data_IF_101039871494
#
_entry.id   IF_101039871494
#
_cell.length_a   1.000
_cell.length_b   1.000
_cell.length_c   1.000
_cell.angle_alpha   90.00
_cell.angle_beta   90.00
_cell.angle_gamma   90.00
#
_symmetry.space_group_name_H-M   'P 1'
#
loop_
_entity.id
_entity.type
_entity.pdbx_description
1 polymer ?
#
# COMPACT_ATOMS: atom_id res chain seq x y z
N UNK A 1 -1.48 -44.02 -32.31
CA UNK A 1 -0.53 -43.43 -32.82
C UNK A 1 -0.88 -42.12 -33.93
N UNK A 2 -1.38 -41.22 -33.25
CA UNK A 2 -2.04 -40.33 -34.42
C UNK A 2 -1.52 -38.74 -34.21
N UNK A 3 -0.63 -38.04 -34.63
CA UNK A 3 0.23 -37.01 -34.76
C UNK A 3 -0.22 -35.88 -34.25
N UNK A 4 0.07 -35.04 -33.31
CA UNK A 4 -0.47 -33.86 -33.28
C UNK A 4 0.11 -32.64 -33.46
N UNK A 5 -0.45 -31.83 -34.64
CA UNK A 5 -0.34 -30.92 -35.60
C UNK A 5 0.05 -29.98 -34.70
N UNK A 6 1.40 -29.22 -34.37
CA UNK A 6 1.59 -28.44 -33.83
C UNK A 6 1.20 -26.98 -34.83
N UNK A 7 0.47 -26.18 -34.83
CA UNK A 7 0.87 -24.56 -35.28
C UNK A 7 1.55 -23.76 -34.59
N UNK A 8 2.96 -24.17 -35.39
CA UNK A 8 4.14 -23.03 -34.78
C UNK A 8 3.45 -21.20 -35.57
N UNK A 9 3.20 -20.53 -34.47
CA UNK A 9 2.55 -19.38 -35.62
C UNK A 9 4.34 -18.68 -35.57
N UNK A 10 4.21 -18.64 -36.56
CA UNK A 10 5.56 -18.13 -37.54
C UNK A 10 5.38 -16.38 -36.85
N UNK A 11 6.43 -16.07 -36.10
CA UNK A 11 7.49 -14.48 -36.04
C UNK A 11 7.52 -14.54 -37.78
N UNK A 12 6.80 -13.69 -38.27
CA UNK A 12 7.00 -12.66 -39.43
C UNK A 12 8.39 -12.02 -38.96
N UNK A 13 9.57 -12.39 -39.64
CA UNK A 13 10.75 -11.80 -39.67
C UNK A 13 10.68 -10.69 -40.90
N UNK A 14 9.91 -9.79 -40.77
CA UNK A 14 10.25 -8.92 -41.91
C UNK A 14 9.28 -7.71 -41.99
N UNK A 15 8.50 -6.83 -41.13
CA UNK A 15 8.59 -5.49 -41.67
C UNK A 15 8.76 -4.95 -40.22
N UNK A 16 10.24 -4.31 -40.02
CA UNK A 16 10.25 -2.91 -39.04
C UNK A 16 8.80 -2.08 -39.00
N UNK A 17 7.88 -2.51 -38.96
CA UNK A 17 6.66 -1.65 -38.82
C UNK A 17 7.25 -1.06 -37.37
N UNK A 18 7.32 0.26 -37.63
CA UNK A 18 7.54 1.15 -36.85
C UNK A 18 6.21 1.35 -35.65
N UNK A 19 6.39 0.84 -34.69
CA UNK A 19 5.70 0.75 -33.71
C UNK A 19 5.21 1.78 -33.05
N UNK A 20 4.11 2.72 -33.98
CA UNK A 20 4.00 4.18 -33.25
C UNK A 20 3.21 4.20 -32.03
N UNK A 21 4.38 4.02 -31.16
CA UNK A 21 4.06 4.31 -29.73
C UNK A 21 2.76 5.33 -29.19
N UNK A 22 1.82 4.91 -29.09
CA UNK A 22 1.15 6.11 -28.49
C UNK A 22 1.20 7.43 -27.67
N UNK A 23 1.26 8.76 -27.88
CA UNK A 23 1.17 9.52 -26.81
C UNK A 23 0.14 9.91 -26.25
N UNK A 24 0.36 10.18 -24.60
CA UNK A 24 -1.05 10.90 -23.91
C UNK A 24 -1.92 12.10 -24.85
N UNK A 25 -1.69 12.74 -25.74
CA UNK A 25 -1.99 13.80 -26.50
C UNK A 25 -3.09 13.21 -27.33
N UNK A 26 -2.92 11.90 -27.67
CA UNK A 26 -3.48 11.19 -29.14
C UNK A 26 -3.11 9.88 -28.80
N UNK A 27 -3.70 8.73 -28.55
CA UNK A 27 -3.48 7.07 -28.15
C UNK A 27 -4.79 6.86 -28.73
N UNK A 28 -4.61 5.32 -28.99
CA UNK A 28 -6.07 4.39 -29.18
C UNK A 28 -5.89 3.27 -27.98
N UNK A 29 -7.50 3.18 -27.88
CA UNK A 29 -8.04 2.10 -27.07
C UNK A 29 -8.84 1.20 -27.91
N UNK A 30 -8.98 -0.25 -27.89
CA UNK A 30 -9.65 -1.21 -28.60
C UNK A 30 -10.33 -2.40 -27.41
N UNK A 31 -11.37 -2.40 -27.95
CA UNK A 31 -12.12 -3.70 -26.79
C UNK A 31 -11.65 -4.86 -27.40
N UNK A 32 -11.10 -5.68 -26.13
CA UNK A 32 -10.94 -6.85 -26.58
C UNK A 32 -11.56 -8.16 -25.51
N UNK A 33 -12.03 -8.80 -26.47
CA UNK A 33 -12.81 -10.43 -25.92
C UNK A 33 -11.87 -11.48 -26.22
N UNK A 34 -11.68 -12.44 -25.20
CA UNK A 34 -11.33 -13.82 -25.37
C UNK A 34 -12.07 -14.56 -24.73
N UNK A 35 -12.44 -15.73 -24.99
CA UNK A 35 -13.62 -17.18 -24.50
C UNK A 35 -12.56 -18.26 -25.09
N UNK A 36 -12.72 -18.19 -26.70
CA UNK A 36 -12.13 -19.31 -27.47
C UNK A 36 -11.00 -18.82 -28.34
N UNK A 37 -11.31 -17.95 -29.43
CA UNK A 37 -10.69 -17.06 -30.02
C UNK A 37 -10.89 -16.04 -29.43
N UNK A 38 -9.85 -14.83 -30.14
CA UNK A 38 -9.71 -13.75 -29.65
C UNK A 38 -9.86 -13.06 -30.70
N UNK A 39 -11.23 -11.66 -30.15
CA UNK A 39 -11.44 -10.97 -30.63
C UNK A 39 -11.53 -9.49 -30.64
N UNK A 40 -11.62 -8.57 -31.61
CA UNK A 40 -11.72 -7.32 -31.05
C UNK A 40 -12.44 -6.34 -31.59
N UNK A 41 -13.13 -5.47 -30.55
CA UNK A 41 -13.98 -4.78 -30.91
C UNK A 41 -13.42 -3.32 -31.81
N UNK A 42 -14.63 -2.41 -32.09
CA UNK A 42 -13.74 -1.32 -32.91
C UNK A 42 -12.58 -0.26 -32.09
N UNK A 43 -11.59 0.02 -32.81
CA UNK A 43 -10.96 0.57 -32.43
C UNK A 43 -11.53 2.40 -32.49
N UNK A 44 -10.88 3.00 -31.35
CA UNK A 44 -10.91 4.28 -30.73
C UNK A 44 -10.07 5.23 -30.28
N UNK A 45 -10.11 6.42 -31.56
CA UNK A 45 -8.70 7.56 -31.13
C UNK A 45 -9.88 8.27 -30.20
N UNK A 46 -8.76 8.62 -28.82
CA UNK A 46 -8.60 9.11 -27.78
C UNK A 46 -7.97 10.18 -28.06
N UNK A 47 -8.49 11.92 -28.08
CA UNK A 47 -7.47 12.67 -28.22
C UNK A 47 -7.89 13.89 -27.22
N UNK A 48 -8.60 13.29 -25.85
CA UNK A 48 -8.80 14.31 -24.70
C UNK A 48 -9.42 13.19 -23.91
N UNK A 49 -10.08 14.35 -22.90
CA UNK A 49 -10.97 13.46 -21.71
C UNK A 49 -11.88 13.27 -22.35
N UNK A 50 -12.79 12.66 -21.33
CA UNK A 50 -14.20 12.46 -22.06
C UNK A 50 -14.99 11.00 -21.72
N UNK A 51 -16.10 10.81 -22.10
CA UNK A 51 -16.80 9.45 -22.24
C UNK A 51 -16.82 8.86 -23.67
N UNK A 52 -16.15 7.51 -23.59
CA UNK A 52 -16.25 6.90 -25.11
C UNK A 52 -16.58 5.51 -25.01
N UNK A 53 -17.60 5.16 -25.90
CA UNK A 53 -18.29 3.74 -26.25
C UNK A 53 -17.64 2.98 -27.36
N UNK A 54 -17.30 1.62 -26.88
CA UNK A 54 -17.11 0.85 -27.57
C UNK A 54 -18.14 -0.20 -27.74
N UNK A 55 -18.13 -1.18 -29.12
CA UNK A 55 -19.22 -2.05 -29.39
C UNK A 55 -18.19 -3.45 -30.27
N UNK A 56 -18.78 -4.08 -29.44
CA UNK A 56 -18.60 -5.83 -30.40
C UNK A 56 -19.58 -6.72 -30.29
N UNK A 57 -19.92 -7.20 -31.44
CA UNK A 57 -21.13 -8.06 -31.76
C UNK A 57 -20.11 -9.62 -31.82
N UNK A 58 -20.81 -10.45 -31.08
CA UNK A 58 -20.00 -11.96 -30.68
C UNK A 58 -20.02 -12.44 -31.96
N UNK A 59 -19.51 -13.56 -32.70
CA UNK A 59 -19.93 -14.18 -33.59
C UNK A 59 -20.20 -16.19 -33.22
N UNK A 60 -19.49 -16.14 -32.05
CA UNK A 60 -20.19 -17.68 -31.26
C UNK A 60 -20.90 -17.49 -30.04
N UNK A 61 -21.49 -18.79 -29.65
CA UNK A 61 -21.62 -18.99 -28.53
C UNK A 61 -20.62 -18.94 -27.01
N UNK A 62 -20.27 -18.68 -26.30
CA UNK A 62 -19.17 -18.84 -25.41
C UNK A 62 -19.64 -19.25 -23.92
N UNK A 63 -19.39 -20.37 -23.28
CA UNK A 63 -20.04 -20.48 -22.15
C UNK A 63 -19.18 -19.81 -20.70
N UNK A 64 -17.60 -19.68 -20.99
CA UNK A 64 -16.76 -18.80 -20.40
C UNK A 64 -16.35 -17.71 -21.27
N UNK A 65 -16.18 -16.41 -20.37
CA UNK A 65 -15.54 -15.52 -20.66
C UNK A 65 -14.31 -15.59 -20.16
N UNK A 66 -12.99 -15.34 -21.31
CA UNK A 66 -11.70 -15.86 -20.25
C UNK A 66 -11.07 -14.41 -20.50
N UNK A 67 -11.21 -13.63 -20.92
CA UNK A 67 -10.69 -11.50 -20.47
C UNK A 67 -11.61 -10.89 -21.10
N UNK A 68 -12.11 -10.12 -21.07
CA UNK A 68 -12.67 -8.96 -21.29
C UNK A 68 -11.74 -7.46 -20.73
N UNK A 69 -11.44 -7.06 -22.37
CA UNK A 69 -10.22 -5.73 -21.63
C UNK A 69 -9.72 -4.53 -22.65
N UNK A 70 -9.35 -3.97 -22.33
CA UNK A 70 -9.20 -2.87 -23.38
C UNK A 70 -7.45 -2.58 -23.79
N UNK A 71 -7.42 -3.13 -24.78
CA UNK A 71 -5.99 -2.85 -25.63
C UNK A 71 -5.44 -1.51 -25.69
N UNK A 72 -4.68 -0.58 -25.27
CA UNK A 72 -4.21 0.50 -25.49
C UNK A 72 -2.80 0.51 -26.58
N UNK A 73 -2.58 1.81 -27.86
CA UNK A 73 -1.16 2.07 -27.63
C UNK A 73 -0.47 3.30 -27.12
N UNK A 74 -0.85 2.52 -25.84
CA UNK A 74 0.31 3.32 -24.80
C UNK A 74 1.61 2.85 -24.17
N UNK A 75 2.67 3.02 -23.78
CA UNK A 75 3.71 2.37 -23.10
C UNK A 75 3.70 2.45 -22.21
N UNK A 76 5.20 1.58 -21.37
CA UNK A 76 5.43 1.75 -19.90
C UNK A 76 6.35 3.47 -19.99
N UNK A 77 5.45 4.00 -18.35
CA UNK A 77 6.32 5.44 -18.57
C UNK A 77 5.76 6.91 -19.04
N UNK A 78 4.47 6.21 -19.85
CA UNK A 78 3.92 7.68 -20.77
C UNK A 78 2.78 8.14 -20.08
N UNK A 79 2.35 7.30 -19.36
CA UNK A 79 1.05 7.42 -18.81
C UNK A 79 1.47 8.08 -17.40
N UNK A 80 0.58 9.69 -17.12
CA UNK A 80 0.72 10.73 -16.11
C UNK A 80 0.15 10.33 -14.86
N UNK A 81 0.22 10.85 -13.51
CA UNK A 81 -0.69 10.30 -12.23
C UNK A 81 -1.59 10.52 -12.26
N UNK A 82 -2.53 11.49 -13.19
CA UNK A 82 -4.10 11.98 -13.08
C UNK A 82 -4.57 10.90 -14.47
N UNK A 83 -3.75 10.45 -15.10
CA UNK A 83 -4.64 9.53 -16.54
C UNK A 83 -5.32 8.43 -15.68
N UNK A 84 -6.52 8.09 -16.28
CA UNK A 84 -7.43 6.87 -15.76
C UNK A 84 -8.11 6.60 -17.08
N UNK A 85 -8.07 5.62 -17.18
CA UNK A 85 -9.28 4.96 -17.97
C UNK A 85 -10.07 4.08 -16.83
N UNK A 86 -11.31 4.42 -16.96
CA UNK A 86 -12.46 3.38 -16.06
C UNK A 86 -13.26 3.02 -16.97
N UNK A 87 -13.89 1.53 -16.73
CA UNK A 87 -15.15 1.29 -17.68
C UNK A 87 -16.25 1.95 -16.39
N UNK A 88 -17.32 2.14 -17.06
CA UNK A 88 -18.70 2.90 -16.15
C UNK A 88 -19.58 2.04 -15.85
N UNK A 89 -19.93 1.01 -17.40
CA UNK A 89 -20.85 -0.45 -17.44
C UNK A 89 -20.40 -0.69 -18.81
N UNK A 90 -20.92 -2.07 -18.24
CA UNK A 90 -20.88 -3.11 -19.47
C UNK A 90 -21.98 -3.30 -19.85
N UNK A 91 -22.73 -3.76 -21.03
CA UNK A 91 -24.07 -3.88 -21.28
C UNK A 91 -23.82 -5.01 -22.35
N UNK A 92 -24.87 -6.26 -22.72
CA UNK A 92 -24.81 -6.81 -23.36
C UNK A 92 -26.71 -7.02 -23.69
N UNK A 93 -26.33 -6.99 -24.65
CA UNK A 93 -27.64 -6.76 -25.56
C UNK A 93 -28.75 -5.55 -24.28
N UNK A 94 -29.93 -5.57 -23.86
CA UNK A 94 -30.08 -4.67 -23.03
C UNK A 94 -29.74 -5.03 -21.25
N UNK A 95 -29.11 -5.64 -20.91
CA UNK A 95 -28.30 -5.89 -20.07
C UNK A 95 -27.49 -5.41 -19.64
N UNK A 96 -27.50 -4.61 -17.94
CA UNK A 96 -26.66 -3.78 -17.80
C UNK A 96 -26.00 -4.61 -16.34
N UNK A 97 -25.07 -4.74 -16.63
CA UNK A 97 -23.54 -5.07 -16.01
C UNK A 97 -22.62 -3.99 -15.13
N UNK A 98 -22.79 -3.92 -14.01
CA UNK A 98 -21.84 -2.90 -13.14
C UNK A 98 -20.29 -3.51 -12.81
N UNK A 99 -19.67 -2.60 -13.23
CA UNK A 99 -18.66 -2.74 -13.45
C UNK A 99 -17.76 -2.21 -11.46
N UNK A 100 -17.08 -3.40 -10.53
CA UNK A 100 -16.64 -3.36 -9.82
C UNK A 100 -15.11 -2.86 -9.75
N UNK A 101 -14.72 -1.33 -9.91
CA UNK A 101 -13.74 -0.85 -9.80
C UNK A 101 -12.38 -2.05 -8.84
N UNK A 102 -12.95 -1.89 -7.83
CA UNK A 102 -11.94 -3.24 -7.15
C UNK A 102 -11.43 -3.89 -7.56
N UNK A 103 -12.02 -4.75 -8.45
CA UNK A 103 -11.63 -6.07 -9.32
C UNK A 103 -11.42 -5.99 -10.84
N UNK A 104 -10.86 -4.43 -11.18
CA UNK A 104 -11.12 -4.33 -12.53
C UNK A 104 -8.97 -3.39 -12.07
N UNK A 105 -8.18 -3.75 -13.54
CA UNK A 105 -7.02 -3.61 -12.89
C UNK A 105 -6.17 -2.98 -14.55
N UNK A 106 -5.04 -2.51 -14.35
CA UNK A 106 -4.47 -1.97 -15.56
C UNK A 106 -3.21 -3.66 -15.10
N UNK A 107 -3.03 -4.11 -16.17
CA UNK A 107 -2.17 -4.92 -16.63
C UNK A 107 -0.98 -3.93 -17.75
N UNK A 108 0.36 -3.74 -16.48
CA UNK A 108 1.65 -2.88 -16.59
C UNK A 108 2.75 -4.06 -16.15
N UNK A 109 2.33 -5.42 -16.20
CA UNK A 109 3.35 -6.25 -16.19
C UNK A 109 4.60 -6.39 -17.52
N UNK A 110 3.74 -6.33 -18.33
CA UNK A 110 4.76 -6.62 -19.13
C UNK A 110 6.31 -5.52 -19.48
N UNK A 111 6.75 -6.38 -20.22
CA UNK A 111 8.58 -5.68 -20.73
C UNK A 111 7.54 -4.10 -21.56
N UNK A 112 9.00 -3.24 -21.63
CA UNK A 112 8.21 -2.17 -22.38
C UNK A 112 8.17 -1.78 -23.58
N UNK A 113 8.04 -2.74 -24.43
CA UNK A 113 7.61 -3.41 -25.53
C UNK A 113 5.85 -3.60 -25.41
N UNK A 114 5.69 -4.15 -24.44
CA UNK A 114 4.05 -4.17 -24.39
C UNK A 114 3.59 -3.07 -24.20
N UNK A 115 1.77 -3.13 -25.13
CA UNK A 115 1.16 -1.86 -24.21
C UNK A 115 0.31 -2.16 -23.70
N UNK A 116 0.28 -0.91 -22.70
CA UNK A 116 -0.88 -0.78 -22.00
C UNK A 116 -2.31 -1.30 -21.80
N UNK A 117 -2.67 -2.61 -20.94
CA UNK A 117 -4.39 -3.25 -21.21
C UNK A 117 -5.01 -2.83 -19.84
N UNK A 118 -6.44 -2.77 -20.01
CA UNK A 118 -7.36 -2.30 -18.37
C UNK A 118 -8.21 -3.17 -18.76
N UNK A 119 -7.85 -4.27 -18.22
CA UNK A 119 -8.77 -6.00 -17.54
C UNK A 119 -9.68 -5.51 -17.03
N UNK A 120 -11.08 -6.51 -17.21
CA UNK A 120 -12.45 -6.28 -16.41
C UNK A 120 -12.81 -7.63 -16.28
N UNK A 121 -12.26 -8.60 -16.53
CA UNK A 121 -12.10 -9.80 -16.54
C UNK A 121 -10.99 -10.71 -16.99
N UNK A 122 -10.51 -11.55 -15.90
CA UNK A 122 -9.46 -12.38 -16.03
C UNK A 122 -9.73 -13.67 -15.82
N UNK A 123 -10.33 -14.98 -16.50
CA UNK A 123 -10.53 -16.50 -16.06
C UNK A 123 -9.18 -17.27 -15.76
N UNK A 124 -8.05 -16.12 -15.63
CA UNK A 124 -6.94 -17.62 -15.14
C UNK A 124 -6.35 -16.74 -14.03
N UNK A 125 -6.81 -15.15 -13.18
CA UNK A 125 -6.44 -14.64 -12.45
C UNK A 125 -7.70 -14.49 -11.23
N UNK A 126 -8.67 -15.10 -11.36
CA UNK A 126 -10.12 -14.53 -10.29
C UNK A 126 -10.15 -13.24 -10.60
N UNK A 127 -9.81 -12.85 -11.78
CA UNK A 127 -10.73 -11.29 -11.80
C UNK A 127 -11.83 -11.21 -12.80
N UNK A 128 -12.85 -10.41 -11.83
CA UNK A 128 -14.30 -10.69 -12.74
C UNK A 128 -14.35 -9.62 -12.04
N UNK A 129 -14.68 -8.68 -12.35
CA UNK A 129 -15.29 -6.96 -12.14
C UNK A 129 -16.86 -6.91 -12.77
N UNK A 130 -17.82 -7.62 -13.84
CA UNK A 130 -18.62 -7.56 -13.82
C UNK A 130 -19.64 -8.68 -13.71
N UNK A 131 -18.99 -9.73 -13.16
CA UNK A 131 -20.16 -11.48 -13.15
C UNK A 131 -20.26 -11.78 -14.41
N UNK A 132 -19.97 -11.27 -15.84
CA UNK A 132 -20.13 -11.50 -16.88
C UNK A 132 -19.65 -12.94 -17.39
N UNK A 133 -20.14 -14.36 -17.11
CA UNK A 133 -20.19 -15.74 -17.17
C UNK A 133 -19.92 -16.27 -19.30
N UNK A 134 -21.17 -16.09 -19.36
CA UNK A 134 -21.58 -16.52 -20.74
C UNK A 134 -22.30 -15.32 -21.48
N UNK A 135 -22.09 -15.77 -23.03
CA UNK A 135 -22.11 -14.86 -24.19
C UNK A 135 -22.72 -15.85 -25.18
N UNK A 136 -23.96 -15.25 -26.20
CA UNK A 136 -24.06 -16.49 -27.07
C UNK A 136 -23.65 -15.25 -28.17
N UNK A 137 -23.62 -15.82 -29.62
CA UNK A 137 -23.41 -15.70 -30.57
C UNK A 137 -24.52 -14.29 -31.58
N UNK A 138 -24.59 -13.73 -31.39
CA UNK A 138 -25.03 -12.37 -31.87
C UNK A 138 -25.63 -11.54 -30.38
N UNK A 139 -24.77 -11.47 -29.84
CA UNK A 139 -24.79 -10.84 -28.56
C UNK A 139 -24.07 -9.81 -28.54
N UNK A 140 -24.66 -8.40 -28.52
CA UNK A 140 -23.37 -6.87 -28.45
C UNK A 140 -23.25 -6.61 -26.86
N UNK A 141 -22.03 -6.65 -27.54
CA UNK A 141 -21.12 -5.90 -25.95
C UNK A 141 -21.09 -4.58 -26.32
N UNK A 142 -21.42 -3.48 -25.58
CA UNK A 142 -21.42 -2.37 -25.46
C UNK A 142 -20.57 -1.76 -24.37
N UNK A 143 -19.54 -1.45 -23.77
CA UNK A 143 -18.95 -1.08 -22.72
C UNK A 143 -18.41 0.57 -23.22
N UNK A 144 -19.07 1.20 -21.67
CA UNK A 144 -18.68 2.81 -21.82
C UNK A 144 -17.56 2.76 -20.93
N UNK A 145 -17.08 3.78 -21.25
CA UNK A 145 -15.55 3.76 -20.29
C UNK A 145 -15.55 5.74 -20.36
N UNK A 146 -14.93 5.99 -18.95
CA UNK A 146 -14.78 7.56 -18.99
C UNK A 146 -12.94 7.77 -18.82
N UNK A 147 -11.99 8.57 -20.11
CA UNK A 147 -10.82 8.67 -19.78
C UNK A 147 -10.92 10.32 -19.20
N UNK A 148 -10.04 10.17 -18.54
CA UNK A 148 -9.67 11.14 -17.64
C UNK A 148 -7.98 11.97 -17.66
N UNK A 149 -7.50 12.56 -17.74
CA UNK A 149 -6.02 13.22 -17.18
C UNK A 149 -5.31 13.22 -18.76
N UNK A 150 -5.80 13.33 -20.06
CA UNK A 150 -5.04 13.54 -21.05
C UNK A 150 -4.36 14.60 -21.01
N UNK A 151 -3.17 14.89 -21.53
CA UNK A 151 -2.65 15.95 -22.04
C UNK A 151 -3.76 17.50 -22.85
N UNK A 152 -4.42 16.90 -23.53
CA UNK A 152 -5.03 17.75 -24.37
C UNK A 152 -6.74 18.35 -23.64
N UNK A 153 -6.29 18.41 -22.20
CA UNK A 153 -7.69 18.96 -21.90
C UNK A 153 -8.61 19.35 -22.44
N UNK A 154 -9.81 19.22 -22.63
CA UNK A 154 -11.11 20.43 -23.71
C UNK A 154 -11.28 21.54 -22.86
N UNK A 155 -11.05 22.52 -23.65
CA UNK A 155 -11.57 23.66 -22.83
C UNK A 155 -13.07 23.84 -23.72
N UNK A 156 -14.51 24.27 -22.53
CA UNK A 156 -15.55 25.34 -22.84
C UNK A 156 -16.29 24.42 -23.09
N UNK A 157 -17.71 24.71 -22.83
CA UNK A 157 -18.35 26.03 -22.33
C UNK A 157 -18.78 25.92 -20.79
N UNK A 158 -19.19 26.67 -20.03
CA UNK A 158 -20.09 27.27 -18.56
C UNK A 158 -21.79 26.26 -19.22
N UNK A 159 -22.42 25.30 -18.59
CA UNK A 159 -23.42 25.27 -18.42
C UNK A 159 -24.47 25.23 -17.04
N UNK A 160 -25.28 25.69 -16.52
CA UNK A 160 -25.89 25.43 -15.10
C UNK A 160 -26.79 24.74 -15.20
N UNK A 161 -26.64 24.02 -13.82
CA UNK A 161 -27.58 22.89 -13.42
C UNK A 161 -27.76 22.24 -12.24
N UNK A 162 -28.49 22.33 -11.53
CA UNK A 162 -29.27 22.41 -9.74
C UNK A 162 -28.20 21.30 -9.40
N UNK A 163 -27.92 20.70 -8.11
CA UNK A 163 -27.29 20.28 -7.31
C UNK A 163 -27.51 19.18 -6.77
N UNK A 164 -27.30 17.91 -7.28
CA UNK A 164 -27.79 16.19 -7.25
C UNK A 164 -26.53 16.01 -6.24
N UNK A 165 -26.91 15.32 -5.67
CA UNK A 165 -26.22 14.54 -3.95
C UNK A 165 -24.46 14.40 -3.77
N UNK A 166 -23.80 15.15 -3.15
CA UNK A 166 -22.22 14.55 -2.31
C UNK A 166 -22.46 13.71 -1.94
N UNK A 167 -21.84 12.30 -2.83
CA UNK A 167 -21.26 11.40 -2.04
C UNK A 167 -19.75 11.88 -1.34
N UNK A 168 -19.27 11.17 0.01
CA UNK A 168 -18.76 11.23 1.10
C UNK A 168 -17.60 11.54 0.35
N UNK A 169 -16.17 12.21 0.29
CA UNK A 169 -15.33 12.31 0.33
C UNK A 169 -14.20 11.20 1.49
N UNK A 170 -13.67 10.18 0.17
CA UNK A 170 -13.11 9.24 0.67
C UNK A 170 -11.79 9.93 1.83
N UNK A 171 -11.28 9.43 2.41
CA UNK A 171 -10.63 10.11 3.48
C UNK A 171 -9.14 10.42 2.64
N UNK A 172 -8.60 11.80 2.46
CA UNK A 172 -6.92 11.82 1.75
C UNK A 172 -6.32 11.21 2.86
N UNK A 173 -5.75 9.68 2.47
CA UNK A 173 -4.34 9.98 3.12
C UNK A 173 -3.68 10.38 3.09
N UNK A 174 -3.41 11.56 4.12
CA UNK A 174 -1.41 11.86 3.62
C UNK A 174 -0.96 11.25 2.94
N UNK A 175 -0.84 11.35 1.64
CA UNK A 175 0.44 11.01 0.68
C UNK A 175 1.98 11.53 1.45
N UNK A 176 2.40 10.20 1.83
CA UNK A 176 4.39 10.39 2.29
C UNK A 176 4.67 11.55 1.12
N UNK A 177 5.13 12.67 1.33
CA UNK A 177 6.13 13.78 0.38
C UNK A 177 7.54 12.66 0.35
N UNK A 178 8.19 12.90 -1.28
CA UNK A 178 9.68 12.15 -1.47
C UNK A 178 10.25 13.17 -0.71
N UNK A 179 10.17 13.91 -0.52
CA UNK A 179 11.10 14.67 0.43
C UNK A 179 11.31 14.31 1.58
N UNK A 180 10.33 13.78 1.89
CA UNK A 180 10.56 12.99 3.67
C UNK A 180 9.21 12.17 3.54
N UNK A 181 9.76 11.16 4.00
CA UNK A 181 8.84 9.74 3.67
C UNK A 181 9.54 9.21 5.49
N UNK A 182 8.62 7.78 5.72
CA UNK A 182 9.16 7.46 7.22
C UNK A 182 8.70 6.25 6.53
N UNK A 183 10.02 4.99 7.03
CA UNK A 183 10.31 3.45 6.54
C UNK A 183 10.29 2.91 7.69
N UNK A 184 9.40 2.24 7.91
CA UNK A 184 9.35 1.19 8.84
C UNK A 184 9.58 -0.20 8.46
N UNK A 185 10.71 -1.11 9.56
CA UNK A 185 10.95 -2.06 9.87
C UNK A 185 10.20 -2.87 10.35
N UNK A 186 9.20 -4.07 9.94
CA UNK A 186 8.69 -4.78 10.42
C UNK A 186 9.30 -6.04 10.70
N UNK A 187 9.27 -6.49 12.03
CA UNK A 187 9.93 -7.91 12.43
C UNK A 187 8.40 -8.41 13.05
N UNK A 188 8.34 -10.00 12.68
CA UNK A 188 7.59 -10.90 12.91
C UNK A 188 7.72 -12.32 13.06
N UNK A 189 8.32 -12.61 14.77
CA UNK A 189 8.29 -13.48 14.67
C UNK A 189 7.32 -13.95 15.50
N UNK A 190 7.37 -15.93 15.77
CA UNK A 190 6.86 -16.71 16.59
C UNK A 190 5.91 -16.19 18.11
N UNK A 191 7.22 -15.68 18.72
CA UNK A 191 7.11 -15.07 19.85
C UNK A 191 6.97 -13.81 20.35
N UNK A 192 8.13 -12.89 19.31
CA UNK A 192 7.82 -10.96 19.16
C UNK A 192 7.69 -10.69 17.99
N UNK A 193 7.00 -9.48 18.20
CA UNK A 193 6.51 -8.76 17.03
C UNK A 193 6.70 -7.20 17.36
N UNK A 194 7.83 -6.77 16.78
CA UNK A 194 8.14 -4.84 16.86
C UNK A 194 8.63 -4.67 15.75
N UNK A 195 8.29 -2.97 16.16
CA UNK A 195 8.15 -1.86 14.50
C UNK A 195 8.97 -1.20 14.82
N UNK A 196 9.75 -0.60 13.68
CA UNK A 196 10.65 0.65 14.10
C UNK A 196 10.96 1.61 13.19
N UNK A 197 10.72 2.60 13.06
CA UNK A 197 10.78 4.03 12.35
C UNK A 197 11.69 4.65 11.86
N UNK A 198 12.08 5.07 10.70
CA UNK A 198 13.14 6.01 10.65
C UNK A 198 12.31 6.73 9.46
N UNK A 199 12.86 8.05 9.45
CA UNK A 199 12.52 9.34 8.66
C UNK A 199 13.07 8.86 7.66
N UNK A 200 12.45 9.32 6.38
CA UNK A 200 14.16 9.18 5.30
C UNK A 200 13.83 10.88 4.25
N UNK A 201 14.92 11.64 4.43
CA UNK A 201 14.79 12.51 3.52
C UNK A 201 15.53 13.29 2.91
N UNK A 202 16.74 12.09 2.92
CA UNK A 202 17.65 12.35 1.52
C UNK A 202 17.97 10.95 1.05
N UNK A 203 18.68 11.01 -0.36
CA UNK A 203 19.56 9.57 -0.65
C UNK A 203 20.35 9.50 -0.18
N UNK A 204 20.78 7.78 0.61
CA UNK A 204 21.81 7.26 1.18
C UNK A 204 21.37 5.96 1.94
N UNK A 205 22.61 5.63 2.69
CA UNK A 205 22.32 4.60 3.40
C UNK A 205 22.09 4.54 4.79
N UNK A 206 21.09 3.27 5.20
CA UNK A 206 20.24 3.69 6.28
C UNK A 206 20.55 2.00 7.01
N UNK A 207 20.02 2.00 8.36
CA UNK A 207 19.96 0.75 8.94
C UNK A 207 19.07 0.94 9.58
N UNK A 208 18.19 -0.11 10.47
CA UNK A 208 17.57 -0.42 11.36
C UNK A 208 17.48 -1.48 12.46
N UNK A 209 17.44 -1.41 13.52
CA UNK A 209 18.71 -2.15 14.28
C UNK A 209 16.99 -2.61 15.56
N UNK A 210 16.94 -3.54 15.59
CA UNK A 210 15.98 -4.51 16.53
C UNK A 210 16.88 -5.59 17.62
N UNK A 211 16.61 -5.07 19.07
CA UNK A 211 17.18 -6.51 19.83
C UNK A 211 16.12 -7.39 20.30
N UNK A 212 16.46 -8.45 19.69
CA UNK A 212 15.43 -9.91 20.36
C UNK A 212 15.18 -9.77 21.64
N UNK A 213 13.84 -9.62 21.84
CA UNK A 213 13.40 -10.05 23.58
C UNK A 213 13.12 -10.98 24.12
N UNK A 214 13.09 -12.28 23.27
CA UNK A 214 13.13 -13.41 23.75
C UNK A 214 13.54 -14.38 22.35
N UNK A 215 13.55 -15.48 22.81
CA UNK A 215 14.67 -16.21 21.89
C UNK A 215 13.53 -16.93 20.60
N UNK A 216 14.02 -17.21 19.42
CA UNK A 216 13.11 -16.87 18.12
C UNK A 216 13.61 -17.78 17.26
N UNK A 217 12.95 -19.29 17.20
CA UNK A 217 13.30 -20.29 16.34
C UNK A 217 13.81 -19.60 14.65
N UNK A 218 12.72 -18.88 14.29
CA UNK A 218 12.78 -18.79 13.26
C UNK A 218 11.93 -17.16 13.07
N UNK A 219 12.03 -16.20 11.87
CA UNK A 219 11.00 -15.07 11.58
C UNK A 219 10.63 -15.33 10.07
N UNK A 220 9.11 -15.22 10.73
CA UNK A 220 7.97 -15.38 9.90
C UNK A 220 7.57 -14.65 8.97
N UNK A 221 8.13 -12.47 9.18
CA UNK A 221 7.84 -11.95 8.27
C UNK A 221 9.16 -10.51 8.72
N UNK A 222 9.71 -10.49 7.62
CA UNK A 222 11.03 -9.23 8.06
C UNK A 222 10.48 -8.36 6.56
N UNK A 223 10.05 -6.99 6.67
CA UNK A 223 9.75 -6.09 5.65
C UNK A 223 9.95 -4.88 6.05
N UNK A 224 10.63 -3.83 4.99
CA UNK A 224 10.35 -2.67 5.05
C UNK A 224 9.41 -1.76 4.79
N UNK A 225 8.84 -1.52 5.31
CA UNK A 225 7.07 -0.57 5.27
C UNK A 225 7.17 0.93 5.03
N UNK A 226 7.03 1.57 3.54
CA UNK A 226 6.62 2.76 3.65
C UNK A 226 5.74 3.44 3.85
N UNK A 227 5.10 4.57 4.11
CA UNK A 227 4.14 5.50 4.27
C UNK A 227 3.67 6.35 3.02
N UNK A 228 4.80 5.99 2.15
CA UNK A 228 4.43 6.23 0.29
C UNK A 228 3.43 5.24 -0.25
N UNK A 229 2.72 5.93 -1.22
CA UNK A 229 1.12 5.49 -1.75
C UNK A 229 1.54 5.40 -3.42
N UNK A 230 0.43 4.51 -3.80
CA UNK A 230 0.21 5.03 -5.18
C UNK A 230 0.57 5.73 -6.02
N UNK A 231 1.70 6.83 -6.94
CA UNK A 231 1.74 7.71 -7.73
C UNK A 231 2.54 8.84 -6.76
N UNK A 232 3.02 8.14 -5.44
CA UNK A 232 3.68 8.88 -4.74
C UNK A 232 5.41 8.73 -5.65
N UNK A 233 5.65 8.13 -6.00
CA UNK A 233 7.34 7.71 -6.54
C UNK A 233 7.69 8.00 -7.91
N UNK A 234 8.75 8.70 -7.69
CA UNK A 234 8.74 8.77 -8.75
C UNK A 234 10.30 7.64 -9.72
N UNK A 235 10.35 7.99 -11.12
CA UNK A 235 10.67 6.71 -11.63
C UNK A 235 12.38 6.19 -11.05
N UNK A 236 12.58 6.95 -10.70
CA UNK A 236 14.46 7.01 -10.36
C UNK A 236 14.17 6.37 -8.48
N UNK A 237 12.85 6.20 -7.87
CA UNK A 237 13.03 6.02 -6.53
C UNK A 237 13.33 4.33 -6.91
N UNK A 238 13.96 4.13 -5.57
CA UNK A 238 14.39 2.53 -4.99
C UNK A 238 14.74 2.62 -4.17
N UNK A 239 14.50 1.38 -3.17
CA UNK A 239 14.94 1.03 -1.97
C UNK A 239 15.29 -0.25 -1.95
N UNK A 240 16.95 -0.52 -1.78
CA UNK A 240 17.38 -1.53 -2.15
C UNK A 240 17.65 -2.09 -0.89
N UNK A 241 17.53 -3.39 -0.46
CA UNK A 241 17.86 -3.62 0.88
C UNK A 241 19.09 -4.50 -0.02
N UNK A 242 20.52 -4.17 1.58
CA UNK A 242 21.43 -5.17 0.77
C UNK A 242 21.26 -6.20 2.19
N UNK A 243 21.84 -6.41 3.11
CA UNK A 243 22.27 -7.41 4.23
C UNK A 243 21.00 -6.98 5.47
N UNK A 244 21.28 -8.38 6.21
CA UNK A 244 20.62 -8.50 7.34
C UNK A 244 22.20 -8.74 8.18
N UNK A 245 22.35 -8.08 9.42
CA UNK A 245 23.25 -8.41 10.10
C UNK A 245 22.45 -8.95 11.42
N UNK A 246 23.40 -10.36 12.50
CA UNK A 246 22.63 -10.76 13.47
C UNK A 246 23.79 -10.24 14.14
N UNK A 247 24.04 -9.76 15.35
CA UNK A 247 25.15 -9.29 15.79
C UNK A 247 26.07 -9.01 14.78
N UNK A 248 27.37 -9.91 14.87
CA UNK A 248 28.81 -9.49 13.80
C UNK A 248 28.75 -10.43 12.56
N UNK A 249 27.17 -10.90 12.28
CA UNK A 249 27.17 -12.06 11.25
C UNK A 249 26.40 -11.24 10.42
N UNK A 250 26.93 -11.19 8.99
CA UNK A 250 26.29 -10.43 7.91
C UNK A 250 25.50 -11.34 6.97
N UNK A 251 24.51 -11.29 7.02
CA UNK A 251 23.80 -12.26 5.67
C UNK A 251 23.48 -11.50 4.47
N UNK A 252 24.01 -11.60 2.96
CA UNK A 252 23.37 -11.05 2.04
C UNK A 252 22.07 -11.00 1.77
N UNK A 253 21.42 -9.98 1.52
CA UNK A 253 19.81 -9.59 0.65
C UNK A 253 19.94 -10.04 -0.82
N UNK A 254 19.71 -10.95 -1.17
CA UNK A 254 19.26 -11.26 -2.47
C UNK A 254 18.20 -10.00 -3.26
N UNK A 255 18.08 -8.91 -3.57
CA UNK A 255 17.45 -8.27 -3.91
C UNK A 255 16.65 -8.39 -5.18
N UNK A 256 17.22 -9.37 -5.99
CA UNK A 256 16.13 -9.97 -7.38
C UNK A 256 15.27 -10.70 -6.82
N UNK A 257 14.86 -11.28 -5.60
CA UNK A 257 14.12 -12.25 -4.98
C UNK A 257 13.23 -10.98 -3.89
N UNK A 258 13.89 -10.35 -3.32
CA UNK A 258 13.58 -9.29 -2.85
C UNK A 258 12.04 -8.51 -3.20
N UNK A 259 10.51 -8.78 -3.16
CA UNK A 259 10.11 -7.94 -4.22
C UNK A 259 9.33 -7.29 -3.73
N UNK A 260 9.02 -5.66 -3.77
CA UNK A 260 8.28 -5.12 -4.27
C UNK A 260 6.83 -5.59 -3.93
N UNK A 261 6.13 -5.43 -2.79
CA UNK A 261 4.48 -5.69 -2.66
C UNK A 261 4.04 -4.52 -2.27
N UNK A 262 2.91 -3.94 -3.02
CA UNK A 262 1.56 -3.24 -3.11
C UNK A 262 0.64 -4.47 -2.61
N UNK A 263 0.42 -5.29 -1.18
CA UNK A 263 -0.92 -6.04 -1.10
C UNK A 263 -2.07 -5.57 -0.61
N UNK A 264 -2.56 -5.67 -2.55
CA UNK A 264 -4.02 -4.95 -2.63
C UNK A 264 -4.46 -3.11 -2.67
N UNK A 265 -5.03 -3.14 -3.50
CA UNK A 265 -5.15 -1.67 -4.12
C UNK A 265 -3.97 -0.58 -3.96
N UNK A 266 -3.58 -0.13 -5.41
CA UNK A 266 -2.36 0.63 -5.04
C UNK A 266 -2.55 2.05 -4.49
N UNK A 267 -4.12 2.69 -4.49
CA UNK A 267 -4.21 3.98 -3.98
C UNK A 267 -4.71 3.71 -2.21
N UNK A 268 -4.40 3.02 -1.65
CA UNK A 268 -4.96 2.39 -0.39
C UNK A 268 -3.79 1.82 0.06
N UNK A 269 -3.00 1.22 -0.49
CA UNK A 269 -1.76 0.61 0.72
C UNK A 269 -0.61 0.67 0.56
N UNK A 270 0.78 1.03 1.83
CA UNK A 270 1.55 1.60 1.03
C UNK A 270 2.86 0.74 0.78
N UNK A 271 3.49 1.23 0.29
CA UNK A 271 4.41 0.16 -0.14
C UNK A 271 5.61 -0.56 0.82
N UNK A 272 5.52 -1.87 0.66
CA UNK A 272 6.36 -2.68 1.35
C UNK A 272 7.17 -3.14 0.63
N UNK A 273 8.42 -3.61 1.04
CA UNK A 273 9.87 -4.49 0.50
C UNK A 273 9.35 -5.14 1.48
N UNK A 274 9.41 -6.39 1.20
CA UNK A 274 9.38 -7.86 1.66
C UNK A 274 10.57 -8.87 1.57
N UNK A 275 11.17 -9.22 2.57
CA UNK A 275 12.94 -9.91 2.67
C UNK A 275 12.49 -11.25 3.27
N UNK A 276 11.89 -11.33 3.83
CA UNK A 276 10.95 -12.74 4.46
C UNK A 276 9.83 -12.86 4.17
N UNK A 277 8.75 -13.76 4.00
CA UNK A 277 7.69 -14.29 4.16
C UNK A 277 7.73 -16.19 4.29
N UNK A 278 7.15 -16.34 5.02
CA UNK A 278 6.92 -18.05 5.31
C UNK A 278 6.03 -18.26 4.67
N UNK A 279 4.67 -17.66 4.82
CA UNK A 279 3.40 -17.59 4.20
C UNK A 279 3.28 -17.80 3.31
N UNK A 280 3.74 -17.15 2.18
CA UNK A 280 4.13 -17.04 0.88
C UNK A 280 5.25 -17.82 0.05
N UNK A 281 6.13 -18.72 0.81
CA UNK A 281 7.36 -19.18 0.11
C UNK A 281 8.07 -18.29 -0.55
N UNK A 282 8.36 -16.80 0.66
CA UNK A 282 9.32 -15.99 -0.05
C UNK A 282 10.17 -15.71 0.99
N UNK A 283 11.98 -16.27 0.73
CA UNK A 283 12.92 -15.74 1.29
C UNK A 283 14.36 -15.44 1.18
N UNK A 284 14.20 -14.38 0.82
CA UNK A 284 15.54 -13.70 0.13
C UNK A 284 16.50 -13.93 0.71
N UNK A 285 16.89 -14.30 2.12
CA UNK A 285 18.02 -14.54 2.48
C UNK A 285 17.52 -15.92 3.57
N UNK A 286 17.95 -17.13 3.98
CA UNK A 286 18.33 -17.89 5.15
C UNK A 286 19.12 -17.22 6.39
N UNK A 287 18.18 -17.20 7.33
CA UNK A 287 18.32 -16.21 8.89
C UNK A 287 18.13 -17.91 9.74
N UNK A 288 19.52 -17.80 10.61
CA UNK A 288 19.85 -18.71 11.97
C UNK A 288 18.39 -18.22 12.84
N UNK A 289 18.73 -19.59 13.87
CA UNK A 289 17.83 -18.99 15.12
C UNK A 289 18.76 -17.88 15.82
N UNK A 290 17.64 -16.87 16.53
CA UNK A 290 18.03 -15.88 17.07
C UNK A 290 17.47 -15.77 18.74
N UNK A 291 19.00 -15.53 19.26
CA UNK A 291 18.39 -16.01 20.76
C UNK A 291 17.74 -14.17 21.64
N UNK A 292 17.21 -13.89 22.86
CA UNK A 292 17.43 -13.14 23.42
C UNK A 292 18.44 -12.36 23.75
N UNK A 293 18.48 -11.09 23.30
CA UNK A 293 19.91 -10.09 23.62
C UNK A 293 20.40 -9.90 22.23
N UNK A 294 20.62 -10.61 21.12
CA UNK A 294 20.99 -10.97 19.92
C UNK A 294 20.11 -9.11 19.12
N UNK A 295 21.31 -8.51 18.44
CA UNK A 295 20.95 -7.56 17.14
C UNK A 295 20.56 -7.49 16.04
N UNK A 296 19.69 -7.93 15.80
CA UNK A 296 19.00 -7.73 13.73
C UNK A 296 19.10 -6.27 13.83
N UNK A 297 20.15 -6.32 12.55
CA UNK A 297 20.08 -5.04 11.46
C UNK A 297 19.78 -5.08 10.55
N UNK A 298 19.26 -4.60 9.88
CA UNK A 298 18.64 -4.02 8.17
C UNK A 298 19.35 -3.23 7.73
N UNK A 299 20.39 -3.31 6.34
CA UNK A 299 21.12 -2.27 5.46
C UNK A 299 20.51 -2.16 4.68
N UNK A 300 20.08 -0.63 4.25
CA UNK A 300 18.96 -0.59 3.09
C UNK A 300 19.75 0.63 2.82
N UNK A 301 19.94 0.75 0.90
CA UNK A 301 20.04 2.11 0.46
C UNK A 301 18.63 2.89 0.21
N UNK A 302 18.41 4.07 0.03
CA UNK A 302 17.30 5.15 -0.66
C UNK A 302 18.22 5.79 -1.53
N UNK A 303 17.37 5.70 -2.72
CA UNK A 303 17.96 6.39 -4.27
C UNK A 303 16.86 7.35 -4.65
N UNK A 304 16.75 8.29 -5.08
CA UNK A 304 15.32 9.11 -6.11
C UNK A 304 14.47 9.56 -4.88
N UNK A 305 15.00 10.11 -3.80
CA UNK A 305 14.58 11.15 -2.87
C UNK A 305 14.18 12.32 -4.17
N UNK A 306 13.48 13.70 -3.74
CA UNK A 306 13.37 14.71 -4.57
C UNK A 306 14.20 15.84 -4.86
N UNK A 307 15.28 15.29 -5.21
CA UNK A 307 16.50 16.19 -5.31
C UNK A 307 16.91 16.34 -6.82
N UNK A 308 16.48 16.68 -7.36
CA UNK A 308 16.31 16.99 -8.86
C UNK A 308 16.25 18.43 -8.91
N UNK A 309 16.52 19.05 -8.09
CA UNK A 309 16.47 20.88 -7.52
C UNK A 309 17.90 21.20 -7.95
N UNK A 310 18.85 20.58 -7.63
CA UNK A 310 20.42 20.77 -7.24
C UNK A 310 20.86 20.35 -8.87
N UNK A 311 20.80 20.35 -9.75
CA UNK A 311 21.62 20.00 -11.05
C UNK A 311 22.00 21.62 -11.59
N UNK A 312 22.36 23.02 -10.67
CA UNK A 312 23.15 24.07 -11.15
C UNK A 312 23.66 24.40 -9.83
N UNK A 313 25.15 24.16 -9.93
CA UNK A 313 26.50 24.73 -9.54
C UNK A 313 27.51 23.54 -8.45
N UNK A 314 28.05 23.41 -9.18
CA UNK A 314 29.26 22.55 -9.23
C UNK A 314 30.36 23.87 -9.11
N UNK A 315 31.02 23.42 -8.05
CA UNK A 315 32.34 24.21 -7.78
C UNK A 315 32.89 22.62 -7.07
N UNK A 316 34.01 22.66 -7.85
CA UNK A 316 34.79 21.49 -7.15
C UNK A 316 35.50 21.64 -5.47
N UNK A 317 35.62 20.73 -4.68
CA UNK A 317 36.40 20.74 -3.15
C UNK A 317 36.88 18.93 -3.75
N UNK A 318 37.47 18.45 -4.17
CA UNK A 318 38.45 17.13 -3.49
C UNK A 318 39.06 17.18 -2.36
N UNK A 319 38.88 16.30 -1.54
CA UNK A 319 39.52 16.50 -0.42
C UNK A 319 39.67 15.07 0.37
N UNK A 320 40.45 14.20 0.34
CA UNK A 320 41.30 12.95 0.05
C UNK A 320 41.46 12.89 1.71
N UNK A 321 40.53 11.53 1.69
CA UNK A 321 41.72 10.48 3.24
C UNK A 321 41.69 9.21 2.09
N UNK A 322 43.03 8.93 2.74
CA UNK A 322 43.93 7.76 2.68
C UNK A 322 44.08 6.79 3.29
N UNK A 323 44.29 5.56 2.82
CA UNK A 323 44.22 4.84 4.27
C UNK A 323 45.49 4.18 4.91
N UNK A 324 45.11 3.38 5.92
CA UNK A 324 46.29 3.17 6.86
C UNK A 324 46.05 1.27 6.53
N UNK A 325 47.48 1.10 6.75
CA UNK A 325 47.75 -0.20 5.73
C UNK A 325 47.82 -1.32 6.69
N UNK A 326 47.54 -2.66 6.77
CA UNK A 326 47.89 -3.94 6.49
C UNK A 326 49.51 -4.39 7.68
N UNK A 327 48.96 -5.58 8.74
CA UNK A 327 50.12 -6.06 9.04
C UNK A 327 50.18 -7.33 8.56
N UNK A 328 51.42 -7.42 7.90
CA UNK A 328 52.19 -8.91 7.57
C UNK A 328 53.26 -8.68 7.54
N UNK A 329 54.81 -9.22 8.10
CA UNK A 329 56.21 -9.90 7.53
C UNK A 329 56.15 -10.44 8.97
N UNK A 330 56.79 -11.64 9.00
CA UNK A 330 57.23 -13.02 8.23
C UNK A 330 58.42 -13.63 9.88
N UNK A 331 58.17 -14.52 10.02
CA UNK A 331 58.67 -15.77 10.90
C UNK A 331 60.40 -16.13 10.84
N UNK A 332 60.74 -16.47 12.29
CA UNK A 332 61.84 -17.59 12.70
C UNK A 332 61.91 -17.32 13.98
N UNK A 333 62.26 -18.00 15.05
CA UNK A 333 62.63 -19.61 15.14
C UNK A 333 62.90 -19.70 16.48
N UNK A 334 62.63 -21.29 16.57
CA UNK A 334 63.12 -22.42 17.65
C UNK A 334 63.87 -21.98 19.63
N UNK A 335 63.91 -23.04 20.14
CA UNK A 335 62.71 -23.93 20.80
C UNK A 335 63.28 -24.17 22.49
N UNK A 336 62.22 -25.20 22.78
CA UNK A 336 62.58 -25.92 24.22
C UNK A 336 62.59 -25.51 25.63
N UNK A 337 61.36 -25.60 26.31
CA UNK A 337 61.86 -26.69 27.61
C UNK A 337 60.41 -27.53 27.88
N UNK A 338 60.54 -28.70 28.82
CA UNK A 338 59.57 -29.81 28.69
C UNK A 338 58.78 -29.30 30.09
N UNK A 339 57.95 -30.62 30.38
CA UNK A 339 56.32 -30.78 31.00
C UNK A 339 56.82 -30.58 32.38
N UNK A 340 55.72 -30.65 33.38
CA UNK A 340 56.02 -31.22 34.58
C UNK A 340 54.36 -31.40 34.77
N UNK A 341 53.78 -32.41 35.18
CA UNK A 341 52.78 -32.70 35.86
C UNK A 341 52.11 -32.55 37.22
N UNK A 342 50.75 -33.02 37.50
CA UNK A 342 50.44 -33.24 38.19
C UNK A 342 48.81 -33.34 38.89
N UNK A 343 47.50 -34.18 39.42
CA UNK A 343 46.42 -34.00 38.61
C UNK A 343 45.43 -33.99 39.67
N UNK A 344 44.25 -34.08 39.64
CA UNK A 344 42.92 -34.18 40.46
C UNK A 344 41.98 -32.99 40.82
N UNK A 345 40.86 -33.41 40.94
CA UNK A 345 39.97 -34.05 41.73
C UNK A 345 38.63 -33.60 41.00
N UNK A 346 37.81 -35.13 40.57
CA UNK A 346 36.59 -35.00 40.20
C UNK A 346 35.56 -35.01 41.59
N UNK A 347 34.33 -33.91 41.29
CA UNK A 347 33.67 -34.18 42.35
C UNK A 347 32.15 -34.81 41.44
N UNK A 348 31.70 -35.99 42.65
CA UNK A 348 30.77 -37.05 42.37
C UNK A 348 29.21 -36.26 42.32
N UNK A 349 28.45 -36.74 41.34
CA UNK A 349 26.92 -37.05 41.12
C UNK A 349 26.25 -37.25 42.67
N UNK A 350 25.29 -36.29 42.88
CA UNK A 350 24.52 -36.92 43.99
C UNK A 350 23.00 -36.39 43.47
N UNK A 351 21.88 -37.51 43.62
CA UNK A 351 20.98 -37.68 43.02
C UNK A 351 19.95 -36.26 43.43
N UNK A 352 19.47 -35.34 43.04
CA UNK A 352 18.43 -34.38 43.34
C UNK A 352 16.65 -34.87 42.71
N UNK A 353 16.39 -35.26 44.05
CA UNK A 353 14.77 -35.48 44.05
C UNK A 353 14.27 -34.81 42.88
N UNK A 354 13.24 -35.61 41.95
CA UNK A 354 12.04 -34.37 41.05
C UNK A 354 10.66 -34.08 42.22
N UNK A 355 10.45 -32.89 42.22
CA UNK A 355 9.22 -32.37 43.04
C UNK A 355 8.16 -32.88 42.47
N UNK A 356 7.19 -33.15 42.62
CA UNK A 356 5.94 -33.64 41.39
C UNK A 356 5.04 -32.07 41.88
N UNK A 357 5.08 -31.59 40.56
CA UNK A 357 4.17 -30.07 40.51
C UNK A 357 2.84 -30.71 39.80
N UNK A 358 1.98 -30.08 41.20
CA UNK A 358 0.22 -29.87 40.92
C UNK A 358 0.47 -28.99 39.76
N UNK A 359 -0.81 -29.66 39.40
CA UNK A 359 -1.63 -28.60 37.46
C UNK A 359 -2.06 -27.38 37.99
N UNK A 360 -1.41 -26.31 37.67
CA UNK A 360 -1.67 -24.87 37.98
C UNK A 360 -2.30 -24.39 36.56
N UNK A 361 -4.00 -24.04 36.97
CA UNK A 361 -4.42 -23.87 35.97
C UNK A 361 -3.97 -22.48 35.08
N UNK A 362 -3.69 -22.24 33.90
CA UNK A 362 -2.98 -21.75 33.19
C UNK A 362 -3.87 -20.39 33.33
N UNK A 363 -3.17 -18.87 33.29
CA UNK A 363 -3.21 -17.87 33.58
C UNK A 363 -4.24 -17.68 32.64
N UNK A 364 -5.62 -17.35 32.09
CA UNK A 364 -5.99 -16.62 30.88
C UNK A 364 -5.67 -15.17 31.10
N UNK A 365 -4.40 -15.25 29.79
CA UNK A 365 -4.01 -14.10 29.34
C UNK A 365 -5.33 -12.75 29.41
N UNK A 366 -5.50 -12.15 30.15
CA UNK A 366 -6.08 -11.11 30.26
C UNK A 366 -5.61 -9.49 29.06
N UNK A 367 -6.16 -9.86 28.10
CA UNK A 367 -5.85 -9.28 27.21
C UNK A 367 -6.47 -7.75 27.08
N UNK A 368 -5.34 -6.52 27.20
CA UNK A 368 -5.26 -5.24 27.69
C UNK A 368 -5.81 -4.95 26.20
N UNK A 369 -7.10 -3.94 26.44
CA UNK A 369 -7.47 -3.06 25.69
C UNK A 369 -6.77 -1.92 24.98
N UNK A 370 -7.11 -1.86 23.75
CA UNK A 370 -6.70 -0.33 23.06
C UNK A 370 -7.03 0.72 23.15
N UNK A 371 -6.18 1.61 22.96
CA UNK A 371 -6.56 2.99 23.57
C UNK A 371 -7.51 3.33 22.17
N UNK A 372 -8.47 4.38 22.30
CA UNK A 372 -10.31 4.75 21.97
C UNK A 372 -9.08 6.22 21.66
N UNK A 373 -9.22 6.76 20.25
CA UNK A 373 -8.75 8.13 19.92
C UNK A 373 -10.21 8.50 18.87
N UNK A 374 -10.39 10.02 19.58
CA UNK A 374 -11.77 10.86 19.06
C UNK A 374 -10.93 11.78 18.60
N UNK A 375 -11.25 11.89 16.77
CA UNK A 375 -11.19 12.79 15.81
C UNK A 375 -12.16 14.08 15.93
N UNK A 376 -12.20 15.02 15.74
CA UNK A 376 -13.15 15.78 15.55
C UNK A 376 -12.48 16.99 14.20
N UNK A 377 -13.09 17.07 13.35
CA UNK A 377 -13.11 17.72 12.03
C UNK A 377 -14.16 18.69 11.76
N UNK A 378 -13.75 19.99 11.51
CA UNK A 378 -14.59 21.23 10.15
C UNK A 378 -14.21 21.13 9.42
N UNK A 379 -14.88 20.65 8.24
CA UNK A 379 -14.59 19.93 6.94
C UNK A 379 -12.98 19.28 7.35
N UNK A 380 -12.31 19.67 6.55
CA UNK A 380 -10.94 18.56 5.98
C UNK A 380 -9.81 18.40 7.48
N UNK A 381 -9.93 19.97 8.13
CA UNK A 381 -8.95 19.96 9.29
C UNK A 381 -9.81 19.74 10.72
N UNK A 382 -8.60 19.14 11.44
CA UNK A 382 -8.69 18.72 12.59
C UNK A 382 -8.98 19.55 13.35
N UNK A 383 -9.56 20.08 14.63
CA UNK A 383 -10.33 20.76 15.26
C UNK A 383 -10.07 20.50 16.50
N UNK A 384 -9.92 21.35 17.64
CA UNK A 384 -9.91 21.64 18.81
C UNK A 384 -11.27 22.18 19.42
N UNK A 385 -11.56 23.08 18.90
CA UNK A 385 -13.11 24.29 18.83
C UNK A 385 -13.65 24.76 17.82
N UNK A 386 -14.35 25.16 17.78
CA UNK A 386 -15.38 25.50 15.98
C UNK A 386 -16.35 26.88 16.66
N UNK A 387 -16.29 27.72 15.46
CA UNK A 387 -17.22 28.95 15.86
C UNK A 387 -18.40 28.66 14.63
N UNK A 388 -19.48 28.98 15.32
CA UNK A 388 -20.74 29.18 14.61
C UNK A 388 -21.38 30.70 15.01
N UNK A 389 -22.56 31.10 13.57
CA UNK A 389 -22.43 32.45 13.78
C UNK A 389 -23.67 31.82 14.43
N UNK A 390 -24.44 33.23 15.28
CA UNK A 390 -26.28 33.24 15.96
C UNK A 390 -26.56 33.04 14.47
N UNK A 391 -27.92 32.51 15.12
CA UNK A 391 -28.67 31.86 13.77
C UNK A 391 -28.65 30.62 13.00
N UNK A 392 -27.14 30.59 12.52
CA UNK A 392 -26.72 29.37 11.64
C UNK A 392 -26.15 28.16 12.40
N UNK A 393 -26.23 27.44 11.65
CA UNK A 393 -25.65 25.77 12.14
C UNK A 393 -24.38 25.35 11.45
N UNK A 394 -23.63 25.04 11.84
CA UNK A 394 -22.68 24.14 11.38
C UNK A 394 -22.63 22.57 11.98
N UNK A 395 -21.91 21.85 10.84
CA UNK A 395 -21.77 20.38 11.09
C UNK A 395 -20.15 20.20 11.11
N UNK A 396 -19.84 19.32 12.00
CA UNK A 396 -18.54 19.14 12.62
C UNK A 396 -18.61 17.25 12.66
N UNK A 397 -17.86 16.76 11.22
CA UNK A 397 -17.81 15.66 11.33
C UNK A 397 -16.47 14.66 12.81
N UNK A 398 -17.18 13.92 13.31
CA UNK A 398 -16.78 12.92 14.11
C UNK A 398 -16.49 11.84 14.36
N UNK A 399 -14.96 11.08 14.74
CA UNK A 399 -15.22 9.65 14.35
C UNK A 399 -14.01 8.97 15.72
N UNK A 400 -14.11 7.87 15.41
CA UNK A 400 -12.92 6.84 16.46
C UNK A 400 -12.74 5.97 15.68
N UNK A 401 -11.36 5.16 16.16
CA UNK A 401 -10.76 4.43 15.81
C UNK A 401 -11.05 3.25 16.47
N UNK A 402 -12.23 3.01 17.42
CA UNK A 402 -12.76 1.85 17.82
C UNK A 402 -13.85 1.40 17.17
N UNK A 403 -14.57 2.23 15.77
CA UNK A 403 -15.67 2.47 15.45
C UNK A 403 -17.03 2.26 16.36
N UNK A 404 -16.76 2.28 17.83
CA UNK A 404 -17.57 2.68 18.73
C UNK A 404 -18.38 3.83 19.08
N UNK A 405 -19.64 3.42 19.17
CA UNK A 405 -20.89 4.12 18.90
C UNK A 405 -20.85 5.34 19.92
N UNK A 406 -21.14 6.47 19.31
CA UNK A 406 -20.43 7.90 19.79
C UNK A 406 -22.00 8.49 20.61
N UNK A 407 -21.75 9.06 21.97
CA UNK A 407 -23.01 10.23 22.64
C UNK A 407 -22.19 11.35 23.15
N UNK A 408 -22.99 12.31 22.88
CA UNK A 408 -23.10 13.65 23.57
C UNK A 408 -23.63 13.64 25.41
N UNK A 409 -22.49 14.11 26.07
CA UNK A 409 -22.68 14.44 27.13
C UNK A 409 -22.06 15.57 28.30
N UNK A 410 -22.64 15.86 29.14
CA UNK A 410 -21.60 16.79 29.84
C UNK A 410 -22.63 18.47 29.24
N UNK A 411 -23.33 18.69 29.19
CA UNK A 411 -23.90 20.14 28.12
C UNK A 411 -24.76 20.43 29.45
N UNK A 412 -24.77 21.77 30.25
CA UNK A 412 -25.59 22.23 30.83
C UNK A 412 -26.55 22.71 30.33
N UNK A 413 -27.27 23.07 31.23
CA UNK A 413 -28.92 23.70 31.11
C UNK A 413 -28.56 25.04 30.38
N UNK A 414 -27.40 26.29 30.93
CA UNK A 414 -26.76 26.85 30.75
C UNK A 414 -26.50 27.12 29.04
N UNK A 415 -25.63 25.98 28.81
CA UNK A 415 -25.20 25.93 27.19
C UNK A 415 -26.38 25.61 26.34
N UNK A 416 -27.32 24.90 26.92
CA UNK A 416 -28.67 24.45 25.89
C UNK A 416 -29.12 25.70 25.28
N UNK A 417 -29.18 26.55 26.48
CA UNK A 417 -29.85 28.11 26.16
C UNK A 417 -29.50 28.68 24.54
N UNK A 418 -27.96 28.57 24.63
CA UNK A 418 -26.88 29.27 23.47
C UNK A 418 -26.69 28.70 22.46
N UNK A 419 -26.69 27.32 22.51
CA UNK A 419 -26.77 26.48 21.03
C UNK A 419 -27.32 25.33 21.44
N UNK A 420 -28.19 24.60 20.18
CA UNK A 420 -29.22 23.19 19.94
C UNK A 420 -27.59 22.54 19.59
N UNK A 421 -27.00 21.37 20.26
CA UNK A 421 -26.40 20.61 19.74
C UNK A 421 -27.30 18.95 19.40
N UNK A 422 -26.82 18.29 18.59
CA UNK A 422 -27.35 16.69 17.78
C UNK A 422 -25.98 16.01 17.32
N UNK A 423 -26.17 15.28 17.66
CA UNK A 423 -25.31 14.39 17.22
C UNK A 423 -26.10 13.22 16.01
N UNK A 424 -25.85 12.98 15.08
CA UNK A 424 -26.43 12.19 13.80
C UNK A 424 -25.92 11.79 13.10
N UNK A 425 -25.88 10.60 12.46
CA UNK A 425 -24.66 9.56 11.27
C UNK A 425 -22.99 10.79 11.67
N UNK A 426 -22.65 9.92 12.80
CA UNK A 426 -21.07 10.56 13.65
C UNK A 426 -21.07 12.18 12.74
N UNK A 427 -22.07 13.28 12.84
CA UNK A 427 -21.49 14.65 12.34
C UNK A 427 -22.43 15.12 13.97
N UNK A 428 -21.60 15.91 14.45
CA UNK A 428 -22.26 16.68 15.20
C UNK A 428 -22.85 18.09 14.30
N UNK A 429 -24.37 18.17 14.76
CA UNK A 429 -24.96 20.09 14.07
C UNK A 429 -25.02 20.62 15.37
N UNK A 430 -24.74 21.77 15.37
CA UNK A 430 -24.38 23.02 16.22
C UNK A 430 -25.55 23.95 15.77
N UNK A 431 -26.53 24.39 16.01
CA UNK A 431 -27.05 25.72 15.58
C UNK A 431 -26.76 26.82 16.95
N UNK A 432 -26.03 27.30 16.52
CA UNK A 432 -26.09 28.94 17.43
C UNK A 432 -27.46 29.51 17.64
N UNK A 433 -27.56 29.72 19.37
CA UNK A 433 -29.36 30.48 19.54
C UNK A 433 -28.85 31.78 20.03
N UNK A 434 -27.76 31.83 20.81
CA UNK A 434 -27.52 33.45 21.22
C UNK A 434 -25.63 33.16 21.35
N UNK A 435 -25.14 34.60 21.32
CA UNK A 435 -23.65 34.58 21.43
C UNK A 435 -23.58 33.86 22.85
N UNK A 436 -22.03 32.79 23.05
CA UNK A 436 -21.63 32.82 23.98
C UNK A 436 -20.85 31.49 23.79
N UNK A 437 -20.47 31.09 24.51
CA UNK A 437 -19.75 29.49 24.67
C UNK A 437 -19.85 28.42 24.98
N UNK A 438 -20.30 27.08 24.30
CA UNK A 438 -20.92 26.00 24.89
C UNK A 438 -19.53 24.99 24.77
N UNK A 439 -19.38 24.26 26.06
CA UNK A 439 -18.68 23.08 26.53
C UNK A 439 -19.63 21.49 26.18
N UNK A 440 -19.06 20.50 25.90
CA UNK A 440 -19.64 19.30 25.80
C UNK A 440 -18.53 18.01 25.56
N UNK A 441 -19.23 16.96 26.18
CA UNK A 441 -17.98 15.50 25.87
C UNK A 441 -18.94 14.94 25.00
N UNK A 442 -17.49 14.22 24.07
CA UNK A 442 -18.11 13.15 23.08
C UNK A 442 -17.77 12.11 23.77
N UNK A 443 -18.19 10.99 23.81
CA UNK A 443 -17.76 9.79 24.36
C UNK A 443 -18.02 8.40 23.66
N UNK A 444 -17.53 8.20 23.62
CA UNK A 444 -16.65 6.46 23.14
C UNK A 444 -16.89 5.14 23.99
N UNK A 445 -17.99 4.48 23.70
CA UNK A 445 -18.65 3.46 24.21
C UNK A 445 -17.14 2.15 24.56
N UNK A 446 -16.60 1.21 25.18
CA UNK A 446 -15.84 0.53 25.95
C UNK A 446 -16.41 -0.84 24.67
N UNK A 447 -15.70 -1.10 24.11
CA UNK A 447 -15.88 -2.34 22.59
C UNK A 447 -14.94 -3.75 23.54
N UNK A 448 -14.93 -5.17 22.91
CA UNK A 448 -14.66 -5.73 23.14
C UNK A 448 -12.53 -5.61 22.97
N UNK A 449 -12.47 -4.62 21.65
CA UNK A 449 -10.86 -4.28 21.62
C UNK A 449 -10.28 -2.84 22.45
N UNK A 450 -11.30 -2.05 22.42
CA UNK A 450 -10.95 -1.09 22.76
C UNK A 450 -11.48 -0.05 24.23
N UNK A 451 -10.69 0.43 24.58
CA UNK A 451 -11.29 1.04 26.46
C UNK A 451 -12.73 2.19 25.66
N UNK A 452 -13.17 2.47 26.51
CA UNK A 452 -13.96 3.84 26.61
C UNK A 452 -12.95 5.02 26.49
N UNK A 453 -13.29 5.80 25.89
CA UNK A 453 -13.02 7.46 25.49
C UNK A 453 -13.71 8.26 25.63
N UNK A 454 -13.61 9.81 25.94
CA UNK A 454 -14.31 10.93 26.03
C UNK A 454 -13.46 12.87 25.84
N UNK A 455 -14.11 12.76 24.74
CA UNK A 455 -13.10 14.22 24.61
C UNK A 455 -14.08 15.58 24.59
N UNK A 456 -13.79 16.65 25.11
CA UNK A 456 -14.19 17.41 25.44
C UNK A 456 -13.92 18.42 24.20
N UNK A 457 -15.41 19.14 23.75
CA UNK A 457 -15.60 20.37 22.47
C UNK A 457 -15.88 21.09 23.22
N UNK A 458 -15.17 22.66 22.25
CA UNK A 458 -15.70 23.76 22.93
C UNK A 458 -16.10 24.70 21.48
N UNK A 459 -17.17 25.39 21.65
CA UNK A 459 -17.77 25.88 20.71
C UNK A 459 -18.28 27.41 20.69
N UNK A 460 -18.08 28.31 20.26
CA UNK A 460 -17.98 30.13 20.12
C UNK A 460 -19.22 30.03 19.29
N UNK A 461 -20.18 30.59 20.21
CA UNK A 461 -21.07 31.11 19.21
C UNK A 461 -20.83 32.94 18.81
N UNK A 462 -20.30 33.21 17.90
CA UNK A 462 -20.50 34.64 17.58
C UNK A 462 -21.61 35.45 17.25
#
# INVERSE_FOLDING_TARGET
MNLFYFIRYGYDESSETDIVKGDMDKFTATLKYGAVEWDAGDTVEITKDGEYTFTYTTTKDNDKVLQLAFATNLYKGIMNDNFSITAESVVVNDTVYKVDATKAAWDNSGKDENPYTYTLINGWGGLDSVGLSKIKAGDKITVKIKVTGTNNNSEAPEETKEPEETKEPTEDIDKGNMDKFTIKLTYGASSDWASYSLDITEDGEYTLSHTATCDVDFINSLTLNTNLYGGSLNSYFKITPESVTINDTEYMINSEVAVWNNSGDAVVNPYTYTLINSWGNLNSVNLPKIKKGDNLTVKFRVKGTNSYKSFVNIPTVIATIKPSSSPTVAPTTEPTAAPTEEPTVVPTTEPTVVPTQKPTVAPTKKTSLKNTTITVKNGKKKVSSVTVKVGKSAKISVSTNSNAKLSISGISKKELKVAKIVLKDNKIIVKGLKKGKVKFKLVSKKTSTYKKASKTITVNIK
#
